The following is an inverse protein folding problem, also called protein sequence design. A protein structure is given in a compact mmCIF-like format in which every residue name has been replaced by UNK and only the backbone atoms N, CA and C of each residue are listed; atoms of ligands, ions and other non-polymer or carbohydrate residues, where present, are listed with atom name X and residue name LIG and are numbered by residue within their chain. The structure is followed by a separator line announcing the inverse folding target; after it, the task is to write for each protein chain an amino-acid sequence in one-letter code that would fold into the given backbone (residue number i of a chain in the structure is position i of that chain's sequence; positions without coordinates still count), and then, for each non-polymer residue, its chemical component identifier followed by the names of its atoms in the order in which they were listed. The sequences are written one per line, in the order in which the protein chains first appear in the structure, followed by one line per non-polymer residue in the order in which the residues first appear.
data_IF_390725761673
#
_entry.id   IF_390725761673
#
_cell.length_a   1.000
_cell.length_b   1.000
_cell.length_c   1.000
_cell.angle_alpha   90.00
_cell.angle_beta   90.00
_cell.angle_gamma   90.00
#
_symmetry.space_group_name_H-M   'P 1'
#
loop_
_entity.id
_entity.type
_entity.pdbx_description
1 polymer ?
#
# COMPACT_ATOMS: atom_id res chain seq x y z
N UNK A 1 -0.41 1.58 0.99
CA UNK A 1 -2.02 1.37 1.87
C UNK A 1 -2.32 0.31 0.47
N UNK A 2 -3.13 -0.76 1.38
CA UNK A 2 -3.79 -1.57 0.15
C UNK A 2 -5.36 -1.77 -0.04
N UNK A 3 -5.51 -1.43 -1.41
CA UNK A 3 -6.98 -1.59 -1.18
C UNK A 3 -7.69 -2.66 -1.82
N UNK A 4 -6.99 -3.72 -1.83
CA UNK A 4 -7.17 -4.94 -2.17
C UNK A 4 -8.04 -5.69 -0.98
N UNK A 5 -9.27 -6.69 -0.93
CA UNK A 5 -9.85 -7.35 -0.01
C UNK A 5 -8.62 -8.14 0.78
N UNK A 6 -7.82 -8.79 0.30
CA UNK A 6 -7.29 -9.55 0.95
C UNK A 6 -6.09 -9.49 1.19
N UNK A 7 -5.72 -7.82 0.76
CA UNK A 7 -4.19 -7.02 1.11
C UNK A 7 -4.27 -6.36 2.23
N UNK A 8 -5.50 -6.08 2.65
CA UNK A 8 -5.56 -5.59 4.09
C UNK A 8 -6.42 -6.35 5.74
N UNK A 9 -6.10 -7.60 5.20
CA UNK A 9 -6.15 -8.27 6.01
C UNK A 9 -5.00 -8.54 7.37
N UNK A 10 -5.15 -8.14 8.32
CA UNK A 10 -4.12 -8.10 9.35
C UNK A 10 -3.57 -6.71 9.42
N UNK A 11 -3.59 -5.82 8.75
CA UNK A 11 -2.99 -4.12 8.46
C UNK A 11 -4.18 -3.34 9.25
N UNK A 12 -3.81 -2.04 10.18
CA UNK A 12 -4.31 -1.29 10.25
C UNK A 12 -5.76 -0.49 9.29
N UNK A 13 -6.64 -0.51 10.01
CA UNK A 13 -7.80 0.20 8.51
C UNK A 13 -7.25 1.47 8.00
N UNK A 14 -7.65 1.67 6.99
CA UNK A 14 -7.28 2.89 5.82
C UNK A 14 -7.56 4.49 6.70
N UNK A 15 -6.42 5.12 6.66
CA UNK A 15 -6.47 6.73 7.12
C UNK A 15 -7.83 7.49 5.95
N UNK A 16 -8.35 8.12 6.86
CA UNK A 16 -9.28 9.33 6.28
C UNK A 16 -8.72 9.67 5.01
N UNK A 17 -9.32 10.36 4.08
CA UNK A 17 -8.81 11.04 2.65
C UNK A 17 -8.21 11.78 3.39
N UNK A 18 -8.80 13.00 4.15
CA UNK A 18 -7.64 14.05 4.37
C UNK A 18 -6.65 13.81 5.17
N UNK A 19 -6.32 12.63 6.13
CA UNK A 19 -5.12 11.77 6.19
C UNK A 19 -4.19 11.71 5.61
N UNK A 20 -4.84 10.97 4.30
CA UNK A 20 -4.13 10.56 2.94
C UNK A 20 -3.77 11.04 2.63
N UNK A 21 -4.05 12.57 2.09
CA UNK A 21 -3.82 13.34 1.42
C UNK A 21 -2.63 14.11 2.15
N UNK A 22 -2.88 14.81 3.01
CA UNK A 22 -1.85 15.46 4.16
C UNK A 22 -0.25 14.48 4.73
N UNK A 23 -0.64 12.78 4.47
CA UNK A 23 0.57 12.21 4.55
C UNK A 23 1.19 12.69 3.16
N UNK A 24 0.77 12.46 2.04
CA UNK A 24 1.31 12.23 0.94
C UNK A 24 1.84 13.12 0.55
N UNK A 25 1.79 15.03 0.85
CA UNK A 25 2.10 15.89 0.88
C UNK A 25 3.21 16.41 2.05
N UNK A 26 3.47 15.76 2.67
CA UNK A 26 4.37 15.81 3.58
C UNK A 26 5.50 14.91 3.36
N UNK A 27 5.09 14.22 2.69
CA UNK A 27 6.25 12.78 2.10
C UNK A 27 6.81 13.57 1.05
N UNK A 28 6.00 14.12 0.25
CA UNK A 28 6.70 14.96 -0.92
C UNK A 28 7.63 15.94 -0.46
N UNK A 29 7.33 17.05 0.35
CA UNK A 29 7.66 18.01 0.94
C UNK A 29 9.54 17.71 1.44
N UNK A 30 9.62 16.17 1.78
CA UNK A 30 10.78 15.75 2.25
C UNK A 30 11.91 15.64 0.74
N UNK A 31 11.41 15.93 -0.50
CA UNK A 31 12.00 15.47 -1.63
C UNK A 31 12.51 16.69 -2.16
N UNK A 32 13.87 16.69 -2.54
CA UNK A 32 14.68 18.31 -3.51
C UNK A 32 13.92 17.77 -5.00
N UNK A 33 14.03 18.72 -5.55
CA UNK A 33 13.26 18.83 -6.74
C UNK A 33 13.60 18.41 -7.56
N UNK A 34 15.43 17.69 -7.66
CA UNK A 34 15.80 17.26 -8.26
C UNK A 34 16.06 15.75 -8.13
N UNK A 35 15.19 15.32 -6.95
CA UNK A 35 15.19 13.75 -6.85
C UNK A 35 14.32 13.11 -7.39
N UNK A 36 14.88 11.96 -8.01
CA UNK A 36 13.73 10.80 -9.02
C UNK A 36 12.66 10.24 -7.52
N UNK A 37 11.08 10.58 -7.64
CA UNK A 37 10.43 9.57 -7.29
C UNK A 37 9.87 8.28 -7.69
N UNK A 38 10.65 7.22 -7.23
CA UNK A 38 9.78 5.85 -7.59
C UNK A 38 8.30 5.73 -6.76
N UNK A 39 7.28 5.66 -7.91
CA UNK A 39 5.88 5.10 -7.07
C UNK A 39 5.74 4.10 -8.03
N UNK A 40 4.45 3.52 -6.91
CA UNK A 40 4.13 2.18 -7.62
C UNK A 40 3.03 2.57 -8.94
N UNK A 41 2.84 1.94 -10.21
CA UNK A 41 1.66 1.97 -11.27
C UNK A 41 0.27 1.49 -10.34
N UNK A 42 -0.41 2.34 -9.81
CA UNK A 42 -1.49 1.94 -9.14
C UNK A 42 -2.89 2.70 -10.03
N UNK A 43 -4.03 2.18 -9.82
CA UNK A 43 -4.85 2.71 -10.21
C UNK A 43 -5.84 4.28 -9.19
N UNK A 44 -5.93 5.36 -9.95
CA UNK A 44 -6.35 6.79 -8.95
C UNK A 44 -7.27 6.09 -7.54
N UNK A 45 -7.37 4.70 -7.21
CA UNK A 45 -8.53 4.40 -6.43
C UNK A 45 -7.80 3.47 -5.74
N UNK A 46 -7.39 3.68 -4.37
CA UNK A 46 -6.75 3.04 -3.29
C UNK A 46 -7.80 2.38 -2.54
N UNK A 47 -8.35 1.39 -2.37
CA UNK A 47 -9.83 0.65 -1.83
C UNK A 47 -10.50 1.99 -1.77
N UNK A 48 -10.38 2.91 -0.24
CA UNK A 48 -11.90 3.93 0.06
C UNK A 48 -10.86 5.35 -0.64
N UNK A 49 -10.01 5.60 -0.75
CA UNK A 49 -8.99 6.68 -0.68
C UNK A 49 -8.66 6.27 -2.62
N UNK A 50 -8.51 7.96 -2.61
CA UNK A 50 -8.27 8.53 -4.34
C UNK A 50 -7.22 9.16 -3.82
N UNK A 51 -5.98 9.04 -4.65
CA UNK A 51 -5.04 9.71 -5.19
C UNK A 51 -5.20 11.06 -5.71
N UNK A 52 -4.96 12.27 -5.10
CA UNK A 52 -4.87 13.58 -5.17
C UNK A 52 -5.01 13.58 -7.07
N UNK A 53 -5.52 14.44 -7.85
CA UNK A 53 -5.38 14.82 -9.01
C UNK A 53 -4.33 14.99 -9.62
N UNK A 54 -3.72 16.02 -8.99
CA UNK A 54 -2.14 16.42 -9.40
C UNK A 54 -0.94 15.33 -9.18
N UNK A 55 -1.20 14.42 -7.89
CA UNK A 55 -0.20 14.07 -7.78
C UNK A 55 -0.65 12.30 -9.14
N UNK A 56 -1.52 12.16 -9.51
CA UNK A 56 -2.06 11.18 -10.56
C UNK A 56 -1.45 11.86 -12.00
N UNK A 57 -1.96 13.07 -12.39
CA UNK A 57 -1.56 13.50 -13.80
C UNK A 57 0.25 13.74 -13.83
N UNK A 58 0.78 14.29 -12.46
CA UNK A 58 2.31 13.62 -12.22
C UNK A 58 2.97 12.07 -12.47
N UNK A 59 2.16 11.31 -11.78
CA UNK A 59 2.50 9.87 -12.41
C UNK A 59 2.50 9.32 -13.60
N UNK A 60 1.09 9.60 -14.27
CA UNK A 60 1.07 9.46 -15.57
C UNK A 60 1.77 10.20 -16.94
N UNK A 61 2.90 11.17 -16.55
CA UNK A 61 3.54 12.00 -17.02
C UNK A 61 4.65 11.10 -16.72
N UNK A 62 4.97 10.17 -15.79
CA UNK A 62 6.63 10.00 -15.50
C UNK A 62 6.75 8.89 -16.62
N UNK A 63 8.30 8.25 -16.41
CA UNK A 63 8.65 7.43 -17.06
C UNK A 63 8.31 6.30 -16.45
N UNK A 64 7.23 5.26 -17.13
CA UNK A 64 6.98 4.15 -16.82
C UNK A 64 8.14 3.04 -17.02
N UNK A 65 8.20 2.06 -16.27
CA UNK A 65 9.20 1.20 -15.91
C UNK A 65 8.18 -0.39 -15.54
N UNK A 66 8.24 -1.10 -16.40
CA UNK A 66 7.82 -2.53 -16.16
C UNK A 66 8.43 -3.63 -15.87
N UNK A 67 8.37 -3.94 -14.39
CA UNK A 67 9.21 -4.91 -13.80
C UNK A 67 7.97 -6.57 -13.74
N UNK A 68 9.05 -7.50 -14.70
CA UNK A 68 8.72 -8.55 -15.04
C UNK A 68 9.54 -9.55 -13.59
N UNK A 69 8.37 -10.35 -13.47
CA UNK A 69 9.13 -11.95 -12.64
C UNK A 69 8.19 -12.99 -13.14
N UNK A 70 8.69 -13.99 -12.66
CA UNK A 70 8.14 -15.48 -12.97
C UNK A 70 6.58 -15.53 -12.14
N UNK A 71 5.79 -16.34 -12.66
CA UNK A 71 4.45 -16.75 -11.73
C UNK A 71 4.78 -17.45 -10.70
N UNK A 72 5.79 -18.30 -10.29
CA UNK A 72 6.15 -18.90 -9.53
C UNK A 72 6.69 -17.70 -7.96
N UNK A 73 7.34 -17.26 -8.48
CA UNK A 73 7.84 -16.23 -7.83
C UNK A 73 7.37 -15.39 -7.69
N UNK A 74 5.87 -15.08 -8.43
CA UNK A 74 4.64 -13.93 -7.78
C UNK A 74 3.75 -14.50 -6.92
N UNK A 75 3.39 -16.04 -7.26
CA UNK A 75 2.52 -17.06 -6.08
C UNK A 75 3.37 -16.71 -4.92
N UNK A 76 4.56 -17.27 -4.92
CA UNK A 76 5.62 -17.75 -3.46
C UNK A 76 5.38 -15.77 -2.64
N UNK A 77 5.80 -14.79 -3.37
CA UNK A 77 5.57 -13.54 -2.65
C UNK A 77 4.26 -13.68 -1.70
N UNK A 78 3.17 -13.87 -3.27
CA UNK A 78 2.10 -13.51 -2.37
C UNK A 78 1.73 -14.32 -1.33
N UNK A 79 2.31 -15.87 -1.25
CA UNK A 79 2.08 -16.59 0.03
C UNK A 79 2.44 -16.45 1.36
N UNK A 80 3.96 -15.77 1.16
CA UNK A 80 4.48 -15.61 2.30
C UNK A 80 3.65 -14.17 2.56
N UNK A 81 3.17 -13.43 2.07
CA UNK A 81 3.16 -11.73 2.53
C UNK A 81 1.30 -12.38 3.10
N UNK A 82 0.52 -12.86 2.48
CA UNK A 82 -0.88 -13.25 3.09
C UNK A 82 -1.11 -14.00 4.31
N UNK A 83 0.38 -15.28 4.35
CA UNK A 83 0.58 -16.13 5.21
C UNK A 83 0.94 -15.04 6.78
N UNK A 84 2.10 -14.56 6.87
CA UNK A 84 2.17 -13.23 7.55
C UNK A 84 1.14 -12.38 8.30
N UNK A 85 0.14 -11.98 7.51
CA UNK A 85 -1.18 -11.36 7.98
C UNK A 85 -2.23 -12.36 8.60
N UNK A 86 -1.78 -13.41 8.18
CA UNK A 86 -2.60 -14.34 9.07
C UNK A 86 -2.12 -14.94 9.93
N UNK A 87 -1.18 -14.77 10.34
CA UNK A 87 -0.62 -15.71 11.63
C UNK A 87 -0.44 -14.05 12.42
N UNK A 88 -0.14 -13.16 12.35
CA UNK A 88 -0.37 -11.25 13.27
C UNK A 88 -1.81 -11.90 13.24
N UNK A 89 -2.56 -11.85 12.40
CA UNK A 89 -4.64 -11.77 13.00
C UNK A 89 -4.38 -13.03 14.44
N UNK A 90 -4.00 -14.49 14.28
CA UNK A 90 -4.01 -15.71 14.75
C UNK A 90 -3.50 -15.28 16.58
N UNK A 91 -2.24 -14.63 16.16
CA UNK A 91 -1.77 -14.34 17.55
C UNK A 91 -2.22 -13.06 18.36
N UNK A 92 -2.62 -12.30 17.65
CA UNK A 92 -3.66 -11.48 18.05
C UNK A 92 -5.05 -11.91 18.95
N UNK A 93 -5.62 -12.79 18.45
CA UNK A 93 -7.03 -12.96 18.69
C UNK A 93 -6.86 -14.66 19.74
N UNK A 94 -5.55 -15.02 20.19
CA UNK A 94 -4.99 -15.74 20.62
C UNK A 94 -4.93 -14.92 21.92
N UNK A 95 -4.29 -14.08 22.05
CA UNK A 95 -3.51 -13.08 23.21
C UNK A 95 -4.86 -12.11 23.81
N UNK A 96 -6.17 -11.96 23.30
CA UNK A 96 -7.25 -11.42 23.61
C UNK A 96 -8.23 -12.54 24.06
N UNK A 97 -7.79 -13.76 24.18
CA UNK A 97 -8.78 -14.89 24.48
C UNK A 97 -7.91 -15.27 25.96
N UNK A 98 -7.03 -14.93 26.56
CA UNK A 98 -6.26 -15.35 27.44
C UNK A 98 -6.51 -14.19 28.79
N UNK A 99 -7.53 -13.54 28.47
CA UNK A 99 -7.96 -12.89 29.85
C UNK A 99 -9.46 -12.91 30.30
N UNK A 100 -9.52 -13.95 30.77
CA UNK A 100 -10.41 -14.49 31.41
C UNK A 100 -10.06 -14.57 33.14
#
# INVERSE_FOLDING_TARGET
HRGSVFGGVGLDKQPSQKKFESTIFAELNKYQQEQTIIVEGESRRIGKLIIPEQCFLSMQKGKGVLVYNSISSRVNRIMAEYTRGIRNFNSTVRAKNWKI
#
